data_IF_905748077564
#
_entry.id   IF_905748077564
#
_cell.length_a   1.000
_cell.length_b   1.000
_cell.length_c   1.000
_cell.angle_alpha   90.00
_cell.angle_beta   90.00
_cell.angle_gamma   90.00
#
_symmetry.space_group_name_H-M   'P 1'
#
loop_
_entity.id
_entity.type
_entity.pdbx_description
1 polymer ?
#
# COMPACT_ATOMS: atom_id res chain seq x y z
N UNK A 1 -47.94 -92.84 -8.48
CA UNK A 1 -47.39 -92.11 -9.19
C UNK A 1 -46.96 -91.03 -8.33
N UNK A 2 -46.03 -90.56 -8.05
CA UNK A 2 -45.39 -89.25 -7.24
C UNK A 2 -44.60 -88.72 -7.67
N UNK A 3 -44.77 -87.68 -8.72
CA UNK A 3 -43.71 -86.68 -9.70
C UNK A 3 -43.20 -85.79 -8.03
N UNK A 4 -41.41 -86.01 -8.25
CA UNK A 4 -40.87 -85.10 -7.44
C UNK A 4 -40.40 -84.15 -8.35
N UNK A 5 -40.43 -82.77 -7.81
CA UNK A 5 -40.01 -81.61 -8.32
C UNK A 5 -38.35 -81.60 -8.05
N UNK A 6 -37.52 -81.77 -8.88
CA UNK A 6 -36.04 -81.27 -8.80
C UNK A 6 -35.90 -79.60 -8.11
N UNK A 7 -35.13 -79.06 -7.48
CA UNK A 7 -34.51 -78.08 -6.62
C UNK A 7 -34.01 -77.03 -7.98
N UNK A 8 -34.41 -76.07 -8.43
CA UNK A 8 -33.87 -75.32 -9.41
C UNK A 8 -32.57 -74.43 -8.61
N UNK A 9 -31.30 -74.86 -8.73
CA UNK A 9 -30.35 -74.23 -7.78
C UNK A 9 -29.74 -72.79 -8.92
N UNK A 10 -30.18 -71.13 -8.92
CA UNK A 10 -29.30 -70.54 -9.74
C UNK A 10 -28.09 -69.94 -8.90
N UNK A 11 -26.78 -70.78 -9.53
CA UNK A 11 -25.46 -70.46 -8.64
C UNK A 11 -25.18 -69.09 -9.69
N UNK A 12 -25.54 -68.19 -9.33
CA UNK A 12 -25.02 -66.62 -9.26
C UNK A 12 -23.18 -66.52 -8.57
N UNK A 13 -22.43 -67.12 -9.77
CA UNK A 13 -21.73 -67.18 -9.31
C UNK A 13 -20.53 -65.61 -9.66
N UNK A 14 -21.28 -64.27 -8.43
CA UNK A 14 -20.18 -62.97 -7.87
C UNK A 14 -18.59 -63.20 -7.53
N UNK A 15 -18.09 -63.06 -9.10
CA UNK A 15 -16.90 -63.67 -8.84
C UNK A 15 -16.37 -61.97 -8.62
N UNK A 16 -16.12 -62.57 -7.30
CA UNK A 16 -15.47 -61.42 -6.20
C UNK A 16 -13.82 -60.66 -6.66
N UNK A 17 -13.50 -61.08 -7.79
CA UNK A 17 -12.15 -60.20 -8.46
C UNK A 17 -11.35 -59.33 -9.36
N UNK A 18 -12.73 -58.31 -9.58
CA UNK A 18 -12.67 -57.45 -10.22
C UNK A 18 -12.48 -56.27 -9.64
N UNK A 19 -11.55 -56.49 -9.33
CA UNK A 19 -10.74 -55.41 -8.57
C UNK A 19 -10.43 -53.92 -9.78
N UNK A 20 -11.42 -53.51 -10.09
CA UNK A 20 -11.42 -52.46 -10.94
C UNK A 20 -10.11 -51.43 -10.77
N UNK A 21 -9.03 -51.82 -11.47
CA UNK A 21 -7.76 -51.29 -11.60
C UNK A 21 -8.51 -49.42 -12.32
N UNK A 22 -8.62 -48.49 -11.47
CA UNK A 22 -8.70 -47.10 -12.65
C UNK A 22 -7.21 -47.08 -12.66
N UNK A 23 -6.64 -46.81 -14.17
CA UNK A 23 -5.42 -46.55 -14.38
C UNK A 23 -5.26 -44.67 -14.01
N UNK A 24 -5.09 -44.89 -12.47
CA UNK A 24 -4.33 -43.62 -12.70
C UNK A 24 -3.42 -43.48 -12.67
N UNK A 25 -3.06 -43.77 -14.33
CA UNK A 25 -1.86 -43.19 -15.03
C UNK A 25 -0.74 -42.15 -14.17
N UNK A 26 0.59 -42.21 -14.17
CA UNK A 26 1.18 -41.51 -13.55
C UNK A 26 1.55 -40.27 -13.97
N UNK A 27 1.49 -39.71 -15.42
CA UNK A 27 0.70 -39.03 -16.22
C UNK A 27 -0.18 -37.64 -15.39
N UNK A 28 -1.40 -38.07 -14.77
CA UNK A 28 -1.82 -37.05 -14.31
C UNK A 28 -1.74 -36.48 -13.18
N UNK A 29 -1.17 -37.17 -12.18
CA UNK A 29 -0.77 -36.82 -10.94
C UNK A 29 0.36 -35.11 -11.31
N UNK A 30 1.01 -34.62 -11.80
CA UNK A 30 1.58 -34.15 -12.08
C UNK A 30 1.24 -32.47 -12.41
N UNK A 31 -0.10 -32.99 -13.36
CA UNK A 31 -1.19 -31.84 -13.61
C UNK A 31 -1.98 -31.62 -12.38
N UNK A 32 -2.38 -32.39 -11.94
CA UNK A 32 -3.42 -32.25 -10.34
C UNK A 32 -2.25 -31.80 -9.53
N UNK A 33 -0.84 -32.00 -8.83
CA UNK A 33 0.01 -31.23 -8.31
C UNK A 33 -0.09 -30.00 -8.73
N UNK A 34 0.03 -29.63 -9.79
CA UNK A 34 0.38 -28.25 -10.62
C UNK A 34 -0.76 -27.40 -10.34
N UNK A 35 -2.26 -28.09 -10.62
CA UNK A 35 -3.27 -27.49 -10.56
C UNK A 35 -3.28 -27.00 -9.00
N UNK A 36 -3.24 -27.93 -7.98
CA UNK A 36 -3.21 -27.63 -6.73
C UNK A 36 -2.47 -26.29 -6.08
N UNK A 37 -0.85 -26.46 -6.41
CA UNK A 37 -0.05 -25.42 -6.17
C UNK A 37 -0.43 -24.31 -6.87
N UNK A 38 -1.02 -23.65 -7.79
CA UNK A 38 -1.68 -22.69 -8.52
C UNK A 38 -2.84 -22.63 -8.12
N UNK A 39 -3.49 -23.15 -7.31
CA UNK A 39 -4.62 -23.26 -7.18
C UNK A 39 -4.55 -22.20 -5.44
N UNK A 40 -3.33 -23.08 -5.03
CA UNK A 40 -3.40 -22.39 -3.40
C UNK A 40 -2.50 -21.48 -3.44
N UNK A 41 -1.74 -20.96 -4.05
CA UNK A 41 -0.76 -19.62 -4.72
C UNK A 41 -1.74 -18.80 -4.77
N UNK A 42 -2.84 -19.01 -5.77
CA UNK A 42 -3.79 -17.70 -5.89
C UNK A 42 -4.72 -17.51 -4.77
N UNK A 43 -5.50 -18.72 -4.10
CA UNK A 43 -5.86 -18.69 -3.30
C UNK A 43 -5.31 -17.12 -2.15
N UNK A 44 -3.18 -17.81 -1.87
CA UNK A 44 -2.94 -17.00 -0.99
C UNK A 44 -2.93 -16.03 -1.17
N UNK A 45 -2.45 -15.64 -2.49
CA UNK A 45 -2.61 -13.78 -2.84
C UNK A 45 -3.77 -13.27 -2.78
N UNK A 46 -4.85 -14.02 -3.42
CA UNK A 46 -6.45 -13.36 -2.78
C UNK A 46 -6.55 -12.53 -1.25
N UNK A 47 -6.33 -14.07 -0.40
CA UNK A 47 -6.06 -13.95 1.12
C UNK A 47 -5.19 -12.86 1.81
N UNK A 48 -3.82 -12.82 0.99
CA UNK A 48 -2.93 -12.03 1.48
C UNK A 48 -2.67 -11.27 2.65
N UNK A 49 -2.33 -11.28 4.36
CA UNK A 49 -3.06 -10.61 5.26
C UNK A 49 -2.44 -9.42 5.15
N UNK A 50 -3.25 -8.22 6.21
CA UNK A 50 -2.67 -6.60 5.86
C UNK A 50 -1.70 -6.62 6.92
N UNK A 51 -0.92 -7.60 7.79
CA UNK A 51 0.16 -7.93 8.10
C UNK A 51 1.40 -7.31 7.54
N UNK A 52 1.72 -8.45 6.16
CA UNK A 52 2.54 -8.45 5.37
C UNK A 52 2.57 -7.00 4.94
N UNK A 53 1.54 -5.93 4.46
CA UNK A 53 1.81 -4.97 4.19
C UNK A 53 2.19 -4.04 5.37
N UNK A 54 1.91 -3.98 6.85
CA UNK A 54 2.78 -3.85 7.77
C UNK A 54 4.16 -3.99 7.95
N UNK A 55 4.46 -5.09 8.07
CA UNK A 55 5.62 -5.48 8.19
C UNK A 55 6.53 -4.97 6.86
N UNK A 56 5.96 -4.72 5.38
CA UNK A 56 6.98 -4.38 4.63
C UNK A 56 7.01 -2.54 4.60
N UNK A 57 6.11 -1.94 5.44
CA UNK A 57 6.58 -0.29 5.16
C UNK A 57 7.81 -0.32 6.59
N UNK A 58 7.31 -1.34 7.70
CA UNK A 58 8.17 -1.15 9.10
C UNK A 58 9.77 -1.32 8.27
N UNK A 59 9.86 -2.50 7.62
CA UNK A 59 11.03 -2.58 6.73
C UNK A 59 11.46 -2.07 5.82
N UNK A 60 10.80 -0.97 4.96
CA UNK A 60 11.30 -0.09 3.84
C UNK A 60 11.42 1.55 4.65
N UNK A 61 10.82 1.52 6.34
CA UNK A 61 10.92 2.93 6.22
C UNK A 61 11.89 2.78 8.17
N UNK A 62 12.92 1.54 8.18
CA UNK A 62 14.21 1.19 9.24
C UNK A 62 12.80 1.58 10.80
N UNK A 63 11.78 1.13 10.79
CA UNK A 63 10.89 1.16 11.49
C UNK A 63 10.41 2.52 11.84
N UNK A 64 10.66 3.58 11.43
CA UNK A 64 10.07 4.81 11.48
C UNK A 64 8.68 5.01 11.00
N UNK A 65 8.34 4.49 10.59
CA UNK A 65 7.10 3.91 9.85
C UNK A 65 5.95 3.21 10.79
N UNK A 66 5.07 3.06 11.39
CA UNK A 66 4.18 1.57 11.24
C UNK A 66 3.27 1.40 11.30
N UNK A 67 2.17 0.31 11.35
CA UNK A 67 1.07 0.37 11.29
C UNK A 67 0.51 -0.97 12.06
N UNK A 68 0.01 -0.39 13.36
CA UNK A 68 -0.37 -1.31 14.33
C UNK A 68 -1.99 -1.65 14.33
N UNK A 69 -2.43 -2.96 14.73
CA UNK A 69 -4.17 -2.76 15.10
C UNK A 69 -4.48 -3.15 13.74
N UNK A 70 -3.80 -3.46 12.86
CA UNK A 70 -3.68 -4.21 11.51
C UNK A 70 -4.74 -4.68 11.30
N UNK A 71 -6.07 -4.78 10.15
CA UNK A 71 -7.37 -5.07 10.00
C UNK A 71 -7.43 -5.52 8.40
N UNK A 72 -8.07 -6.32 8.25
CA UNK A 72 -7.96 -6.61 6.62
C UNK A 72 -7.24 -7.47 5.88
N UNK A 73 -6.78 -7.58 4.32
CA UNK A 73 -6.17 -8.18 3.50
C UNK A 73 -5.12 -7.33 3.13
N UNK A 74 -4.07 -7.04 2.14
CA UNK A 74 -3.54 -6.03 1.67
C UNK A 74 -3.78 -5.45 0.47
N UNK A 75 -5.32 -6.11 0.36
CA UNK A 75 -6.31 -5.30 -0.89
C UNK A 75 -7.07 -4.29 -0.07
N UNK A 76 -7.82 -4.76 1.01
CA UNK A 76 -8.78 -3.82 1.84
C UNK A 76 -8.44 -4.07 3.16
N UNK A 77 -8.08 -3.07 3.71
CA UNK A 77 -7.72 -3.00 5.28
C UNK A 77 -7.61 -1.79 5.84
N UNK A 78 -7.14 -1.81 6.93
CA UNK A 78 -7.31 -0.56 7.84
C UNK A 78 -6.24 -0.90 9.34
N UNK A 79 -5.83 0.54 9.40
CA UNK A 79 -4.27 -0.01 10.88
C UNK A 79 -4.43 1.87 10.90
N UNK A 80 -3.55 1.77 12.28
CA UNK A 80 -3.66 2.93 12.89
C UNK A 80 -1.86 3.19 12.64
N UNK A 81 -1.66 4.31 11.83
CA UNK A 81 -0.18 4.93 11.90
C UNK A 81 0.06 5.39 12.85
N UNK A 82 1.64 4.84 13.44
CA UNK A 82 2.77 5.30 14.18
C UNK A 82 3.70 5.93 13.77
N UNK A 83 4.34 6.58 14.35
CA UNK A 83 5.47 7.43 13.73
C UNK A 83 6.69 6.66 14.70
N UNK A 84 7.78 6.74 14.34
CA UNK A 84 8.55 6.25 15.86
C UNK A 84 10.15 6.78 14.93
N UNK A 85 10.38 6.97 16.50
CA UNK A 85 12.17 7.47 15.95
C UNK A 85 13.13 6.27 15.38
N UNK A 86 12.56 5.66 15.02
CA UNK A 86 13.50 4.15 14.02
C UNK A 86 13.27 3.04 15.83
N UNK A 87 14.36 2.12 15.01
CA UNK A 87 14.37 1.24 16.09
C UNK A 87 14.97 1.18 16.85
N UNK A 88 14.41 0.72 18.39
CA UNK A 88 15.06 1.12 19.82
C UNK A 88 14.72 2.67 20.40
N UNK A 89 13.98 3.42 19.35
CA UNK A 89 13.36 4.52 19.99
C UNK A 89 11.92 4.65 21.50
N UNK A 90 12.04 5.51 22.03
CA UNK A 90 10.84 5.40 22.79
C UNK A 90 10.00 6.48 22.48
N UNK A 91 10.56 7.15 21.52
CA UNK A 91 9.70 8.58 21.10
C UNK A 91 8.42 7.77 19.49
N UNK A 92 7.25 7.49 20.13
CA UNK A 92 6.15 7.13 19.13
C UNK A 92 4.99 8.42 19.69
N UNK A 93 3.82 8.43 17.76
CA UNK A 93 3.44 9.05 18.15
C UNK A 93 2.60 8.52 16.88
N UNK A 94 1.02 7.81 17.26
CA UNK A 94 -0.05 7.78 16.96
C UNK A 94 -0.61 8.82 16.31
N UNK A 95 -1.17 8.74 14.90
CA UNK A 95 -1.92 9.31 14.19
C UNK A 95 -3.47 9.09 14.71
N UNK A 96 -4.22 10.32 15.39
CA UNK A 96 -5.42 10.18 15.80
C UNK A 96 -6.54 9.63 14.52
N UNK A 97 -6.98 9.20 14.54
CA UNK A 97 -7.90 7.77 13.79
C UNK A 97 -7.00 6.32 13.24
N UNK A 98 -7.54 5.58 12.20
CA UNK A 98 -6.91 4.69 11.61
C UNK A 98 -7.15 5.10 9.98
N UNK A 99 -6.06 4.69 9.36
CA UNK A 99 -6.06 4.79 7.89
C UNK A 99 -6.52 3.57 7.40
N UNK A 100 -7.41 3.76 6.20
CA UNK A 100 -7.91 2.91 5.00
C UNK A 100 -7.17 2.83 4.17
N UNK A 101 -6.91 1.74 3.50
CA UNK A 101 -6.38 1.19 2.30
C UNK A 101 -7.17 0.38 1.52
N UNK A 102 -7.59 0.87 0.14
CA UNK A 102 -8.35 -0.22 -0.86
C UNK A 102 -7.27 -0.48 -2.40
N UNK A 103 -6.91 -1.24 -2.50
CA UNK A 103 -6.29 -1.55 -3.56
C UNK A 103 -6.91 -2.54 -5.04
N UNK A 104 -6.59 -2.23 -6.09
CA UNK A 104 -7.47 -3.00 -6.96
C UNK A 104 -6.29 -2.93 -7.99
N UNK A 105 -6.49 -4.03 -9.03
CA UNK A 105 -5.98 -3.62 -10.61
C UNK A 105 -7.21 -3.54 -11.65
N UNK A 106 -6.75 -2.76 -12.63
CA UNK A 106 -7.73 -2.58 -13.90
C UNK A 106 -6.36 -2.19 -14.90
N UNK A 107 -7.25 -2.36 -15.83
CA UNK A 107 -6.55 -1.93 -17.19
C UNK A 107 -6.58 -0.63 -17.46
N UNK A 108 -5.83 0.11 -18.14
CA UNK A 108 -5.77 1.67 -18.39
C UNK A 108 -5.90 1.74 -19.61
N UNK A 109 -6.69 2.89 -20.51
CA UNK A 109 -6.85 3.28 -21.80
C UNK A 109 -6.45 2.69 -22.85
N UNK A 110 -5.20 2.60 -22.55
CA UNK A 110 -4.12 1.69 -23.44
C UNK A 110 -4.39 0.66 -22.97
N UNK A 111 -5.01 -0.19 -22.57
CA UNK A 111 -4.91 -1.69 -22.16
C UNK A 111 -3.98 -2.27 -21.14
N UNK A 112 -3.33 -1.67 -20.64
CA UNK A 112 -1.84 -1.68 -19.73
C UNK A 112 -2.57 -2.01 -18.33
N UNK A 113 -2.04 -2.95 -17.79
CA UNK A 113 -2.03 -3.59 -16.60
C UNK A 113 -2.08 -2.02 -15.54
N UNK A 114 -2.81 -2.00 -14.47
CA UNK A 114 -2.73 -0.88 -13.74
C UNK A 114 -3.26 -1.33 -12.56
N UNK A 115 -2.38 -0.86 -11.22
CA UNK A 115 -2.65 -1.23 -9.61
C UNK A 115 -3.02 0.38 -8.97
N UNK A 116 -4.47 0.68 -8.37
CA UNK A 116 -4.76 1.38 -8.18
C UNK A 116 -5.07 1.25 -6.54
N UNK A 117 -4.48 2.17 -5.52
CA UNK A 117 -4.31 2.51 -4.27
C UNK A 117 -5.03 3.58 -3.98
N UNK A 118 -6.58 2.89 -3.12
CA UNK A 118 -7.05 4.22 -2.22
C UNK A 118 -6.60 4.73 -0.89
N UNK A 119 -6.19 5.38 -0.77
CA UNK A 119 -5.78 6.11 0.69
C UNK A 119 -6.53 7.16 1.41
N UNK A 120 -7.12 6.45 2.57
CA UNK A 120 -8.14 7.44 2.99
C UNK A 120 -7.96 7.28 5.02
N UNK A 121 -7.80 8.87 5.26
CA UNK A 121 -7.41 9.01 6.94
C UNK A 121 -8.76 10.08 7.48
N UNK A 122 -9.59 9.77 8.02
CA UNK A 122 -10.55 10.30 8.30
C UNK A 122 -10.24 11.56 9.18
N UNK A 123 -8.54 11.61 9.92
CA UNK A 123 -8.90 12.70 10.72
C UNK A 123 -8.47 14.11 9.82
N UNK A 124 -7.85 13.54 8.75
CA UNK A 124 -6.46 14.59 8.20
C UNK A 124 -6.63 14.85 6.18
N UNK A 125 -7.83 13.69 6.01
CA UNK A 125 -8.39 13.45 4.75
C UNK A 125 -9.80 14.27 3.94
N UNK A 126 -10.15 14.97 3.66
CA UNK A 126 -11.65 15.08 3.40
C UNK A 126 -12.19 14.37 1.96
N UNK A 127 -11.00 14.00 0.97
CA UNK A 127 -11.12 12.98 -0.17
C UNK A 127 -9.96 11.90 0.03
N UNK A 128 -10.33 10.73 -0.19
CA UNK A 128 -9.39 9.56 -0.52
C UNK A 128 -8.13 9.78 -1.35
N UNK A 129 -7.01 9.88 -0.86
CA UNK A 129 -5.72 10.24 -1.77
C UNK A 129 -6.17 8.62 -2.93
N UNK A 130 -5.79 9.42 -4.14
CA UNK A 130 -5.79 7.96 -5.14
C UNK A 130 -4.52 7.95 -6.08
N UNK A 131 -3.85 6.79 -5.91
CA UNK A 131 -2.66 6.61 -6.37
C UNK A 131 -2.61 5.61 -7.52
N UNK A 132 -1.86 5.36 -8.49
CA UNK A 132 -1.88 4.42 -10.24
C UNK A 132 -0.49 4.01 -9.85
N UNK A 133 -0.28 2.99 -10.18
CA UNK A 133 0.99 2.66 -10.71
C UNK A 133 0.67 1.61 -11.77
N UNK A 134 1.19 2.07 -13.13
CA UNK A 134 1.11 1.72 -13.99
C UNK A 134 2.63 1.03 -14.79
N UNK A 135 2.56 -0.38 -15.52
CA UNK A 135 3.39 -1.01 -16.22
C UNK A 135 3.03 -0.75 -17.74
N UNK A 136 4.62 -0.07 -18.04
CA UNK A 136 5.10 0.17 -19.73
C UNK A 136 4.53 -0.60 -20.27
N UNK A 137 4.36 -0.53 -21.69
CA UNK A 137 4.32 -1.26 -22.64
C UNK A 137 5.93 -2.11 -22.46
N UNK A 138 6.65 -1.97 -22.33
CA UNK A 138 7.90 -2.58 -22.50
C UNK A 138 8.55 -3.32 -20.91
N UNK A 139 7.61 -2.92 -19.57
CA UNK A 139 7.85 -3.11 -18.65
C UNK A 139 8.85 -3.10 -18.00
N UNK A 140 9.63 -1.94 -18.29
CA UNK A 140 11.25 -1.53 -17.99
C UNK A 140 11.02 -0.44 -16.90
N UNK A 141 10.02 0.67 -17.12
CA UNK A 141 9.59 1.90 -16.75
C UNK A 141 8.13 1.80 -15.85
N UNK A 142 8.39 1.80 -14.54
CA UNK A 142 7.41 1.96 -13.72
C UNK A 142 6.48 3.46 -13.54
N UNK A 143 5.70 3.87 -13.38
CA UNK A 143 5.19 4.70 -13.66
C UNK A 143 4.02 4.75 -12.23
N UNK A 144 4.39 6.14 -11.48
CA UNK A 144 3.25 6.36 -10.83
C UNK A 144 2.47 7.63 -10.85
N UNK A 145 1.49 7.62 -10.72
CA UNK A 145 0.77 8.75 -11.18
C UNK A 145 0.04 9.16 -9.58
N UNK A 146 -0.40 10.15 -8.78
CA UNK A 146 -0.86 10.77 -8.28
C UNK A 146 -2.17 11.59 -8.46
N UNK A 147 -3.19 11.70 -8.26
CA UNK A 147 -4.32 11.93 -8.70
C UNK A 147 -3.88 13.71 -7.48
N UNK A 148 -4.44 14.68 -8.08
CA UNK A 148 -4.98 15.65 -7.56
C UNK A 148 -5.58 15.59 -6.07
N UNK A 149 -4.29 16.27 -5.10
CA UNK A 149 -4.97 15.59 -3.75
C UNK A 149 -4.59 16.39 -2.84
N UNK A 150 -5.42 17.34 -1.32
CA UNK A 150 -4.82 17.67 -0.53
C UNK A 150 -5.43 16.80 1.01
N UNK A 151 -4.35 16.93 1.79
CA UNK A 151 -4.49 16.43 2.72
C UNK A 151 -3.82 17.38 3.83
N UNK A 152 -4.66 17.47 5.73
CA UNK A 152 -3.93 18.08 6.24
C UNK A 152 -3.93 17.10 7.83
N UNK A 153 -2.12 17.71 7.93
CA UNK A 153 -1.80 16.42 9.54
C UNK A 153 -1.87 17.64 10.41
N UNK A 154 -1.53 16.89 12.01
CA UNK A 154 -1.01 17.99 12.69
C UNK A 154 0.35 18.02 12.27
N UNK A 155 1.26 18.79 13.09
CA UNK A 155 2.20 19.22 12.63
C UNK A 155 3.33 18.22 14.50
N UNK A 156 2.81 18.21 15.37
CA UNK A 156 3.06 17.44 16.49
C UNK A 156 3.13 15.76 16.02
N UNK A 157 2.74 15.05 14.92
CA UNK A 157 2.94 14.00 14.53
C UNK A 157 4.54 13.51 14.33
N UNK A 158 5.35 14.77 13.89
CA UNK A 158 6.45 14.90 13.52
C UNK A 158 7.52 14.52 14.90
N UNK A 159 7.14 14.60 15.95
CA UNK A 159 7.84 14.60 16.92
C UNK A 159 8.05 13.05 17.10
N UNK A 160 7.28 11.90 17.02
CA UNK A 160 7.61 10.88 16.96
C UNK A 160 8.49 10.31 16.20
N UNK A 161 9.13 11.01 15.09
CA UNK A 161 10.17 10.49 14.42
C UNK A 161 11.27 11.02 15.27
N UNK A 162 11.32 11.43 16.13
CA UNK A 162 12.78 11.45 16.87
C UNK A 162 13.25 12.07 17.06
N UNK A 163 15.03 12.45 16.95
CA UNK A 163 15.61 13.95 16.69
C UNK A 163 15.92 14.21 15.84
N UNK A 164 15.77 15.43 14.98
CA UNK A 164 15.43 16.76 15.89
C UNK A 164 13.68 16.79 16.33
N UNK A 165 13.28 16.55 15.64
CA UNK A 165 11.77 16.55 16.14
C UNK A 165 11.22 16.26 17.25
N UNK A 166 11.52 15.72 18.21
CA UNK A 166 11.00 15.56 19.83
C UNK A 166 11.58 16.72 20.35
N UNK A 167 12.48 16.99 20.22
CA UNK A 167 12.97 18.39 20.87
C UNK A 167 12.33 19.70 20.44
N UNK A 168 12.45 19.57 18.91
CA UNK A 168 11.82 21.14 18.26
C UNK A 168 10.07 21.13 18.88
N UNK A 169 9.49 19.97 18.87
CA UNK A 169 7.60 19.75 19.31
C UNK A 169 7.12 20.81 18.62
N UNK A 170 7.31 20.76 16.84
CA UNK A 170 6.57 21.32 16.36
C UNK A 170 4.89 21.23 16.40
N UNK A 171 4.25 22.17 16.55
CA UNK A 171 3.23 22.55 16.60
C UNK A 171 2.21 23.18 15.37
N UNK A 172 1.10 23.05 14.89
CA UNK A 172 0.67 23.86 13.80
C UNK A 172 0.21 22.99 12.88
N UNK A 173 -0.40 23.30 11.37
CA UNK A 173 -1.01 22.02 10.44
C UNK A 173 -0.21 22.03 9.31
N UNK A 174 0.15 21.06 9.12
CA UNK A 174 0.87 20.43 7.72
C UNK A 174 0.17 20.66 7.07
N UNK A 175 -0.54 20.71 5.78
CA UNK A 175 -1.06 20.92 4.51
C UNK A 175 -0.29 20.47 2.99
N UNK A 176 -0.29 19.25 2.52
CA UNK A 176 0.01 18.53 1.82
C UNK A 176 -1.03 18.34 0.54
N UNK A 177 -0.55 19.31 -0.87
CA UNK A 177 -1.70 19.38 -1.57
C UNK A 177 -0.56 18.65 -3.34
N UNK A 178 -0.88 18.02 -4.08
CA UNK A 178 -0.44 17.31 -5.05
C UNK A 178 -1.51 17.74 -6.42
N UNK A 179 -0.39 18.03 -7.10
CA UNK A 179 -1.29 18.58 -8.52
C UNK A 179 -0.50 17.64 -10.04
N UNK A 180 -1.52 16.56 -10.67
CA UNK A 180 -0.80 16.25 -12.11
C UNK A 180 0.55 15.37 -11.38
N UNK A 181 1.07 15.03 -9.97
CA UNK A 181 2.07 14.45 -10.26
C UNK A 181 2.06 13.25 -10.39
N UNK A 182 3.21 13.04 -11.13
CA UNK A 182 4.00 11.59 -12.34
C UNK A 182 5.39 11.38 -11.66
N UNK A 183 5.32 10.04 -11.01
CA UNK A 183 6.71 10.04 -10.96
C UNK A 183 7.47 8.60 -11.82
N UNK A 184 7.89 9.01 -12.43
CA UNK A 184 8.98 7.78 -13.34
C UNK A 184 9.94 7.26 -12.54
N UNK A 185 10.04 5.85 -12.28
CA UNK A 185 11.51 5.21 -11.79
C UNK A 185 12.57 4.82 -12.78
N UNK A 186 12.88 5.80 -13.82
CA UNK A 186 14.32 6.02 -14.69
C UNK A 186 14.84 6.79 -13.68
N UNK A 187 16.08 6.28 -14.01
CA UNK A 187 17.61 7.14 -13.75
C UNK A 187 17.64 8.95 -14.56
N UNK A 188 16.58 9.12 -15.35
CA UNK A 188 16.43 10.34 -15.88
C UNK A 188 16.46 11.67 -15.40
N UNK A 189 16.78 13.11 -15.86
CA UNK A 189 16.37 14.15 -15.15
C UNK A 189 15.32 14.37 -14.89
N UNK A 190 13.97 14.14 -15.79
CA UNK A 190 12.89 13.92 -15.56
C UNK A 190 12.15 12.81 -14.84
N UNK A 191 12.41 12.25 -13.94
CA UNK A 191 11.80 11.35 -12.88
C UNK A 191 10.41 12.10 -12.12
N UNK A 192 10.74 13.07 -12.63
CA UNK A 192 9.15 13.92 -11.44
C UNK A 192 8.48 14.85 -12.77
N UNK A 193 7.31 14.87 -12.59
CA UNK A 193 6.15 15.61 -12.78
C UNK A 193 5.34 16.10 -12.40
N UNK A 194 4.68 17.15 -12.40
CA UNK A 194 3.51 17.94 -11.63
C UNK A 194 4.45 18.37 -10.08
N UNK A 195 3.50 19.11 -9.68
CA UNK A 195 4.03 19.44 -8.57
C UNK A 195 3.37 19.57 -7.21
N UNK A 196 4.49 19.12 -6.23
CA UNK A 196 4.06 18.86 -4.58
C UNK A 196 3.84 20.27 -3.78
N UNK A 197 3.10 20.40 -3.33
CA UNK A 197 3.33 21.69 -2.04
C UNK A 197 3.09 21.62 -0.62
N UNK A 198 3.90 21.87 -0.22
CA UNK A 198 4.11 21.03 1.73
C UNK A 198 3.76 22.73 2.28
N UNK A 199 2.62 22.80 3.05
CA UNK A 199 2.61 24.17 3.47
C UNK A 199 2.61 23.84 5.02
N UNK A 200 3.72 24.78 5.68
CA UNK A 200 3.29 24.42 7.59
C UNK A 200 2.97 25.77 7.83
N UNK A 201 1.54 25.70 8.68
CA UNK A 201 0.93 26.92 8.85
C UNK A 201 0.96 26.95 10.49
N UNK A 202 0.61 28.95 10.58
CA UNK A 202 0.99 28.92 11.88
C UNK A 202 1.83 27.62 12.86
N UNK A 203 2.79 27.63 12.14
CA UNK A 203 4.15 27.11 13.06
C UNK A 203 4.74 27.71 14.45
N UNK A 204 4.58 26.44 15.56
CA UNK A 204 5.06 27.26 16.35
C UNK A 204 6.20 26.01 16.86
N UNK A 205 7.00 26.38 18.06
CA UNK A 205 8.12 25.56 18.45
C UNK A 205 8.27 25.52 19.84
N UNK A 206 8.34 24.29 21.27
CA UNK A 206 9.01 24.91 22.38
C UNK A 206 9.79 25.38 22.76
N UNK A 207 10.82 25.49 21.74
CA UNK A 207 12.11 26.16 21.54
C UNK A 207 11.62 27.34 21.71
N UNK A 208 11.01 28.21 20.70
CA UNK A 208 10.52 29.47 19.74
C UNK A 208 9.65 30.24 21.14
N UNK A 209 10.29 31.49 21.88
CA UNK A 209 9.10 32.10 22.49
C UNK A 209 7.89 33.06 21.38
N UNK A 210 8.44 33.22 19.82
CA UNK A 210 7.27 33.21 19.00
C UNK A 210 6.12 32.61 18.66
N UNK A 211 5.18 33.00 19.12
CA UNK A 211 3.66 31.92 18.70
C UNK A 211 2.72 32.78 18.10
N UNK A 212 2.28 32.20 16.94
CA UNK A 212 3.16 31.43 16.30
C UNK A 212 4.91 32.23 15.70
N UNK A 213 5.61 31.35 14.89
CA UNK A 213 6.60 31.73 14.45
C UNK A 213 5.91 32.16 13.36
N UNK A 214 5.06 31.30 12.43
CA UNK A 214 4.94 31.62 10.78
C UNK A 214 4.45 30.59 9.92
N UNK A 215 4.28 31.10 8.77
CA UNK A 215 3.84 30.28 7.87
C UNK A 215 4.89 30.01 6.47
N UNK A 216 5.57 28.61 6.56
CA UNK A 216 6.46 28.27 5.68
C UNK A 216 5.98 27.18 4.60
N UNK A 217 6.25 27.69 3.08
CA UNK A 217 5.43 26.29 1.71
C UNK A 217 6.89 26.40 1.32
N UNK A 218 6.56 24.78 1.35
CA UNK A 218 7.78 24.10 0.32
C UNK A 218 7.26 23.76 -1.25
N UNK A 219 7.85 24.14 -2.03
CA UNK A 219 7.32 23.90 -2.86
C UNK A 219 8.32 22.94 -4.01
N UNK A 220 7.83 21.60 -4.60
CA UNK A 220 8.83 20.67 -5.04
C UNK A 220 7.83 20.88 -6.45
N UNK A 221 8.86 21.18 -7.74
CA UNK A 221 7.61 21.62 -8.75
C UNK A 221 9.10 20.26 -9.85
N UNK A 222 7.92 19.55 -10.48
CA UNK A 222 8.91 18.66 -11.69
C UNK A 222 9.54 19.55 -12.54
N UNK A 223 10.13 18.60 -13.62
CA UNK A 223 10.40 18.93 -15.12
C UNK A 223 9.36 19.37 -15.72
N UNK A 224 9.47 20.70 -16.49
CA UNK A 224 8.54 20.95 -17.50
C UNK A 224 9.28 21.14 -18.52
N UNK A 225 8.64 21.46 -19.72
CA UNK A 225 9.00 22.04 -21.20
C UNK A 225 10.32 23.19 -20.83
N UNK A 226 10.13 24.20 -19.86
CA UNK A 226 10.85 25.49 -19.82
C UNK A 226 11.70 24.97 -18.52
N UNK A 227 11.76 24.15 -17.89
CA UNK A 227 13.01 23.64 -16.51
C UNK A 227 13.11 22.08 -16.55
N UNK A 228 13.90 21.73 -17.70
CA UNK A 228 14.29 19.97 -17.32
C UNK A 228 14.51 19.10 -16.10
N UNK A 229 14.91 20.26 -15.11
CA UNK A 229 15.07 20.03 -13.89
C UNK A 229 14.00 20.09 -12.53
N UNK A 230 13.65 18.90 -11.76
CA UNK A 230 12.86 19.13 -10.71
C UNK A 230 13.61 20.48 -9.80
N UNK A 231 12.44 21.62 -9.69
CA UNK A 231 13.19 22.35 -8.95
C UNK A 231 12.49 22.49 -7.16
N UNK A 232 13.20 22.94 -6.43
CA UNK A 232 12.82 23.09 -4.72
C UNK A 232 12.84 24.51 -4.42
N UNK A 233 11.74 25.15 -4.30
CA UNK A 233 11.59 26.38 -3.26
C UNK A 233 10.70 26.43 -2.04
N UNK A 234 11.29 27.13 -1.17
CA UNK A 234 11.00 27.29 0.30
C UNK A 234 10.83 28.68 0.62
N UNK A 235 9.43 29.00 0.56
CA UNK A 235 8.94 30.58 0.93
C UNK A 235 8.40 30.83 2.65
N UNK A 236 8.32 32.10 2.82
CA UNK A 236 7.69 32.71 4.29
C UNK A 236 6.55 32.98 3.42
N UNK A 237 5.39 32.47 3.89
CA UNK A 237 3.87 33.35 3.68
C UNK A 237 3.87 34.80 4.55
N UNK A 238 4.16 34.27 5.93
CA UNK A 238 3.95 34.81 7.15
C UNK A 238 4.92 34.40 7.99
N UNK A 239 5.07 35.31 8.88
CA UNK A 239 6.64 35.72 9.48
C UNK A 239 7.72 35.88 9.56
N UNK A 240 8.91 35.42 10.17
CA UNK A 240 10.13 35.82 9.69
C UNK A 240 10.85 34.33 9.78
N UNK A 241 11.52 34.01 8.65
CA UNK A 241 12.97 33.30 8.27
C UNK A 241 13.77 33.47 9.64
N UNK A 242 13.91 32.70 10.51
CA UNK A 242 14.95 32.58 11.38
C UNK A 242 15.98 31.52 11.08
N UNK A 243 16.80 32.18 10.08
CA UNK A 243 17.87 31.08 9.68
C UNK A 243 19.05 31.01 11.18
#
# INVERSE_FOLDING_TARGET
MRANPSPFSLNLGVNAKDKVRLPFGQRGWSWAVLGAVMGGLMALLIHLPAQWLAQALLNATQGQVQLQEVQGSVWQGSGKLVLTGGEGSRDALALPGRIQWQTGMSLNAANHPQFNFNLNALCCMTQAARLSLQAPERLQVWQLQVDDHQSQWPAHLLSGLGAPWNTLQPEGTLKLETKQLRVNFQTQPSWLQGEITLTAENMSSKLSTLKPMGTYQINLGGASAANPLPSLSLTTQSGSLLL
#
